data_IF_578270917077
#
_entry.id   IF_578270917077
#
_cell.length_a   1.000
_cell.length_b   1.000
_cell.length_c   1.000
_cell.angle_alpha   90.00
_cell.angle_beta   90.00
_cell.angle_gamma   90.00
#
_symmetry.space_group_name_H-M   'P 1'
#
loop_
_entity.id
_entity.type
_entity.pdbx_description
1 polymer ?
#
# COMPACT_ATOMS: atom_id res chain seq x y z
N UNK A 1 -16.24 -75.48 40.88
CA UNK A 1 -15.29 -74.56 40.57
C UNK A 1 -15.03 -74.05 39.04
N UNK A 2 -15.44 -73.10 38.78
CA UNK A 2 -15.72 -72.35 37.36
C UNK A 2 -14.23 -72.32 36.50
N UNK A 3 -13.49 -72.61 35.70
CA UNK A 3 -12.33 -72.35 35.43
C UNK A 3 -12.51 -70.76 34.50
N UNK A 4 -11.43 -70.07 34.94
CA UNK A 4 -11.58 -68.69 33.73
C UNK A 4 -11.14 -68.87 32.84
N UNK A 5 -11.73 -67.87 31.88
CA UNK A 5 -11.31 -68.02 30.28
C UNK A 5 -11.06 -66.59 30.34
N UNK A 6 -9.70 -66.54 29.27
CA UNK A 6 -8.94 -65.70 29.29
C UNK A 6 -8.89 -65.24 27.85
N UNK A 7 -8.98 -63.98 27.34
CA UNK A 7 -8.73 -63.41 25.75
C UNK A 7 -7.38 -62.54 25.83
N UNK A 8 -6.93 -63.40 24.91
CA UNK A 8 -5.85 -62.61 24.26
C UNK A 8 -6.33 -61.73 22.90
N UNK A 9 -5.91 -60.22 23.15
CA UNK A 9 -6.56 -59.16 21.98
C UNK A 9 -5.61 -59.20 20.68
N UNK A 10 -4.26 -60.00 20.88
CA UNK A 10 -3.11 -60.04 20.13
C UNK A 10 -3.48 -61.31 18.69
N UNK A 11 -3.65 -62.70 19.89
CA UNK A 11 -4.26 -63.47 19.21
C UNK A 11 -6.17 -63.74 18.67
N UNK A 12 -6.65 -62.68 18.97
CA UNK A 12 -8.22 -63.09 18.64
C UNK A 12 -8.56 -64.32 19.19
N UNK A 13 -8.24 -64.98 20.38
CA UNK A 13 -8.82 -66.35 20.31
C UNK A 13 -8.99 -66.10 22.37
N UNK A 14 -9.73 -67.25 22.51
CA UNK A 14 -10.30 -68.15 23.99
C UNK A 14 -9.79 -68.93 24.30
N UNK A 15 -9.02 -68.63 25.41
CA UNK A 15 -8.02 -69.50 26.08
C UNK A 15 -8.70 -70.55 27.69
N UNK A 16 -8.77 -71.31 27.68
CA UNK A 16 -9.61 -72.24 29.06
C UNK A 16 -8.27 -73.09 29.31
N UNK A 17 -8.26 -72.83 30.42
CA UNK A 17 -7.19 -73.79 31.12
C UNK A 17 -7.83 -75.29 31.33
N UNK A 18 -7.28 -76.15 31.05
CA UNK A 18 -8.56 -77.46 31.68
C UNK A 18 -7.09 -78.05 32.94
N UNK A 19 -7.76 -78.86 33.49
CA UNK A 19 -7.43 -79.24 35.27
C UNK A 19 -5.85 -79.99 34.97
N UNK A 20 -5.28 -80.00 33.89
CA UNK A 20 -4.39 -80.49 33.59
C UNK A 20 -3.19 -79.60 32.65
N UNK A 21 -2.93 -78.41 33.18
CA UNK A 21 -1.72 -77.84 32.67
C UNK A 21 -1.99 -77.40 31.09
N UNK A 22 -2.61 -77.84 30.23
CA UNK A 22 -2.79 -77.92 28.61
C UNK A 22 -3.76 -77.00 28.77
N UNK A 23 -3.31 -76.03 27.51
CA UNK A 23 -4.44 -74.75 26.69
C UNK A 23 -4.83 -75.65 25.93
N UNK A 24 -6.23 -76.14 26.21
CA UNK A 24 -6.85 -75.98 24.95
C UNK A 24 -7.59 -74.61 23.99
N UNK A 25 -7.12 -75.29 23.07
CA UNK A 25 -7.31 -73.87 22.10
C UNK A 25 -8.55 -73.91 21.09
N UNK A 26 -9.84 -73.65 21.76
CA UNK A 26 -10.98 -73.83 21.35
C UNK A 26 -10.75 -73.31 19.49
N UNK A 27 -10.74 -73.35 18.95
CA UNK A 27 -10.80 -73.26 17.85
C UNK A 27 -11.85 -73.43 16.97
N UNK A 28 -13.18 -72.69 17.96
CA UNK A 28 -13.92 -72.08 16.78
C UNK A 28 -14.36 -70.52 16.45
N UNK A 29 -13.33 -70.82 15.43
CA UNK A 29 -12.96 -69.50 14.53
C UNK A 29 -14.06 -68.60 13.82
N UNK A 30 -15.08 -69.51 14.42
CA UNK A 30 -16.64 -68.89 13.31
C UNK A 30 -17.54 -68.86 14.09
N UNK A 31 -17.54 -67.73 14.79
CA UNK A 31 -18.43 -66.85 15.87
C UNK A 31 -18.50 -65.22 16.05
N UNK A 32 -17.21 -64.59 15.21
CA UNK A 32 -17.34 -63.60 15.01
C UNK A 32 -16.36 -62.91 14.00
N UNK A 33 -16.31 -63.77 12.77
CA UNK A 33 -15.00 -62.94 11.80
C UNK A 33 -16.16 -61.97 10.76
N UNK A 34 -16.70 -62.21 10.45
CA UNK A 34 -17.65 -61.68 9.58
C UNK A 34 -17.82 -60.15 9.42
N UNK A 35 -18.81 -59.68 10.36
CA UNK A 35 -19.07 -58.35 11.21
C UNK A 35 -18.04 -57.84 11.61
N UNK A 36 -16.95 -58.26 12.63
CA UNK A 36 -15.16 -57.50 13.37
C UNK A 36 -14.51 -57.13 12.03
N UNK A 37 -14.50 -58.47 11.05
CA UNK A 37 -13.89 -57.77 9.67
C UNK A 37 -14.35 -57.25 8.82
N UNK A 38 -16.09 -56.38 9.22
CA UNK A 38 -16.45 -55.61 8.13
C UNK A 38 -16.46 -54.89 8.50
N UNK A 39 -16.14 -54.26 10.26
CA UNK A 39 -16.29 -53.12 11.05
C UNK A 39 -15.15 -52.84 11.01
N UNK A 40 -14.03 -53.03 10.89
CA UNK A 40 -12.38 -53.21 10.74
C UNK A 40 -12.09 -52.58 9.27
N UNK A 41 -12.44 -53.43 8.22
CA UNK A 41 -12.32 -52.56 6.53
C UNK A 41 -13.30 -51.03 6.77
N UNK A 42 -14.49 -51.29 7.34
CA UNK A 42 -15.18 -49.88 7.05
C UNK A 42 -14.47 -48.67 8.02
N UNK A 43 -13.63 -49.37 8.99
CA UNK A 43 -13.15 -48.44 10.14
C UNK A 43 -11.47 -47.81 9.03
N UNK A 44 -11.57 -48.95 8.27
CA UNK A 44 -9.66 -48.47 8.12
C UNK A 44 -10.44 -47.36 6.82
N UNK A 45 -11.49 -47.63 5.58
CA UNK A 45 -11.34 -46.93 5.03
C UNK A 45 -12.14 -46.10 5.26
N UNK A 46 -12.88 -45.48 6.18
CA UNK A 46 -12.90 -43.94 7.33
C UNK A 46 -11.70 -43.41 7.32
N UNK A 47 -10.79 -44.16 7.74
CA UNK A 47 -9.03 -43.59 8.13
C UNK A 47 -8.72 -43.15 6.67
N UNK A 48 -8.54 -43.90 6.05
CA UNK A 48 -8.24 -43.63 4.67
C UNK A 48 -8.92 -42.33 4.05
N UNK A 49 -9.99 -42.24 3.88
CA UNK A 49 -10.41 -41.34 3.48
C UNK A 49 -10.64 -40.01 4.26
N UNK A 50 -10.44 -39.93 5.68
CA UNK A 50 -9.90 -38.71 6.48
C UNK A 50 -8.30 -38.51 5.83
N UNK A 51 -7.53 -39.18 5.68
CA UNK A 51 -5.64 -39.54 5.44
C UNK A 51 -6.26 -38.57 3.63
N UNK A 52 -7.10 -38.64 3.07
CA UNK A 52 -6.86 -38.06 1.86
C UNK A 52 -7.51 -36.60 1.39
N UNK A 53 -8.53 -36.61 3.25
CA UNK A 53 -9.12 -35.41 2.91
C UNK A 53 -7.94 -33.94 3.80
N UNK A 54 -7.18 -34.32 4.66
CA UNK A 54 -6.31 -34.07 5.25
C UNK A 54 -5.11 -33.64 4.50
N UNK A 55 -4.67 -34.55 3.57
CA UNK A 55 -3.62 -34.11 2.33
C UNK A 55 -3.90 -33.08 1.09
N UNK A 56 -5.50 -33.43 1.00
CA UNK A 56 -6.02 -32.45 0.02
C UNK A 56 -6.21 -30.91 0.63
N UNK A 57 -6.26 -30.83 2.37
CA UNK A 57 -6.45 -29.44 2.57
C UNK A 57 -4.97 -29.07 2.76
N UNK A 58 -4.23 -29.86 3.31
CA UNK A 58 -2.67 -29.25 2.88
C UNK A 58 -1.87 -28.47 1.75
N UNK A 59 -2.24 -29.37 0.74
CA UNK A 59 -2.16 -28.92 -0.75
C UNK A 59 -2.88 -27.44 -1.14
N UNK A 60 -4.45 -27.53 -0.53
CA UNK A 60 -5.23 -26.23 -0.27
C UNK A 60 -4.15 -24.48 0.05
N UNK A 61 -3.70 -25.37 1.35
CA UNK A 61 -2.68 -24.16 2.29
C UNK A 61 -1.22 -23.96 1.66
N UNK A 62 -0.59 -24.78 0.74
CA UNK A 62 0.53 -24.46 0.21
C UNK A 62 0.24 -23.80 -0.86
N UNK A 63 -0.78 -24.09 -1.57
CA UNK A 63 -1.42 -23.52 -2.68
C UNK A 63 -1.66 -21.93 -2.11
N UNK A 64 -2.46 -21.58 -1.16
CA UNK A 64 -2.73 -20.38 -0.61
C UNK A 64 -1.53 -19.62 -0.25
N UNK A 65 -0.36 -20.10 0.29
CA UNK A 65 0.36 -19.79 0.71
C UNK A 65 1.30 -19.35 -0.51
N UNK A 66 1.53 -19.90 -1.50
CA UNK A 66 2.45 -19.21 -2.64
C UNK A 66 1.81 -18.48 -3.69
N UNK A 67 0.43 -18.32 -3.43
CA UNK A 67 -0.21 -16.83 -3.62
C UNK A 67 0.15 -15.59 -3.31
N UNK A 68 0.02 -15.93 -1.43
CA UNK A 68 0.27 -14.97 -0.92
C UNK A 68 1.87 -14.46 -0.94
N UNK A 69 2.78 -15.42 -0.97
CA UNK A 69 4.01 -15.02 -1.30
C UNK A 69 4.43 -14.29 -2.69
N UNK A 70 3.53 -14.50 -3.43
CA UNK A 70 3.78 -13.98 -5.02
C UNK A 70 3.25 -12.84 -4.66
N UNK A 71 1.81 -12.34 -4.07
CA UNK A 71 1.54 -11.26 -3.82
C UNK A 71 2.34 -10.50 -3.73
N UNK A 72 3.17 -10.68 -2.01
CA UNK A 72 3.97 -10.15 -1.39
C UNK A 72 5.37 -9.29 -2.04
N UNK A 73 6.02 -10.37 -2.68
CA UNK A 73 6.92 -9.99 -4.36
C UNK A 73 6.52 -8.97 -5.12
N UNK A 74 4.88 -9.10 -5.85
CA UNK A 74 4.50 -8.00 -7.02
C UNK A 74 4.49 -7.00 -6.11
N UNK A 75 3.66 -6.53 -5.32
CA UNK A 75 4.29 -5.33 -3.80
C UNK A 75 4.94 -4.90 -3.60
N UNK A 76 6.27 -5.91 -3.31
CA UNK A 76 8.05 -5.23 -3.50
C UNK A 76 8.16 -4.81 -4.64
N UNK A 77 7.75 -5.17 -5.83
CA UNK A 77 7.99 -4.38 -6.96
C UNK A 77 7.67 -3.47 -7.10
N UNK A 78 6.37 -3.16 -7.00
CA UNK A 78 5.60 -1.80 -6.87
C UNK A 78 6.17 -0.86 -6.35
N UNK A 79 6.22 -1.11 -4.80
CA UNK A 79 7.07 -0.07 -4.14
C UNK A 79 8.31 0.25 -4.63
N UNK A 80 9.20 -0.87 -5.00
CA UNK A 80 10.98 -0.60 -5.83
C UNK A 80 10.34 0.63 -6.91
N UNK A 81 9.73 0.36 -7.65
CA UNK A 81 9.09 1.25 -8.95
C UNK A 81 8.70 2.73 -8.57
N UNK A 82 7.98 2.94 -7.38
CA UNK A 82 7.52 3.68 -6.68
C UNK A 82 8.59 4.76 -6.02
N UNK A 83 9.52 3.90 -5.17
CA UNK A 83 11.36 4.41 -4.95
C UNK A 83 11.74 4.96 -6.04
N UNK A 84 12.03 4.46 -7.52
CA UNK A 84 12.69 4.65 -8.15
C UNK A 84 12.24 6.38 -9.10
N UNK A 85 10.83 5.92 -9.18
CA UNK A 85 10.23 7.43 -9.49
C UNK A 85 10.33 8.61 -8.48
N UNK A 86 10.41 8.18 -7.24
CA UNK A 86 10.35 9.27 -6.57
C UNK A 86 12.02 9.81 -6.21
N UNK A 87 12.93 9.09 -6.45
CA UNK A 87 14.16 9.26 -6.41
C UNK A 87 14.78 9.82 -7.53
N UNK A 88 13.94 9.93 -9.13
CA UNK A 88 13.73 10.64 -10.36
C UNK A 88 13.17 11.70 -9.70
N UNK A 89 12.47 12.01 -9.36
CA UNK A 89 11.79 13.54 -9.21
C UNK A 89 12.10 14.10 -7.94
N UNK A 90 13.08 13.76 -7.14
CA UNK A 90 13.75 14.30 -6.04
C UNK A 90 15.14 14.75 -6.86
N UNK A 91 15.79 14.04 -7.56
CA UNK A 91 16.83 14.49 -8.36
C UNK A 91 16.13 15.68 -9.29
N UNK A 92 15.54 15.77 -9.76
CA UNK A 92 14.91 16.60 -10.86
C UNK A 92 14.45 18.01 -9.56
N UNK A 93 14.10 17.62 -8.59
CA UNK A 93 13.61 18.81 -8.28
C UNK A 93 15.02 19.83 -7.66
N UNK A 94 16.38 18.81 -7.06
CA UNK A 94 17.35 19.67 -6.60
C UNK A 94 18.27 20.21 -8.09
N UNK A 95 18.05 19.70 -9.37
CA UNK A 95 18.78 20.21 -10.17
C UNK A 95 17.80 21.04 -10.71
N UNK A 96 16.43 20.99 -10.51
CA UNK A 96 15.51 22.44 -10.74
C UNK A 96 16.18 23.81 -9.68
N UNK A 97 16.02 23.54 -8.59
CA UNK A 97 16.30 24.16 -7.30
C UNK A 97 17.85 24.91 -7.61
N UNK A 98 19.41 24.22 -7.89
CA UNK A 98 20.50 24.65 -8.47
C UNK A 98 20.57 25.90 -9.70
N UNK A 99 19.03 25.63 -10.20
CA UNK A 99 19.30 26.35 -11.79
C UNK A 99 18.56 27.84 -11.49
N UNK A 100 17.47 27.46 -10.63
CA UNK A 100 16.93 28.69 -10.09
C UNK A 100 17.61 29.59 -9.10
N UNK A 101 18.80 29.14 -8.36
CA UNK A 101 19.39 29.91 -7.25
C UNK A 101 20.65 30.33 -8.49
N UNK A 102 21.19 29.45 -9.09
CA UNK A 102 22.56 30.03 -10.26
C UNK A 102 21.42 31.44 -10.89
N UNK A 103 20.11 31.32 -11.40
CA UNK A 103 19.82 32.45 -11.95
C UNK A 103 19.53 33.89 -10.83
N UNK A 104 19.05 33.10 -9.97
CA UNK A 104 19.05 34.49 -8.98
C UNK A 104 19.93 34.97 -8.05
N UNK A 105 21.38 33.96 -7.76
CA UNK A 105 22.40 34.79 -8.24
C UNK A 105 22.78 35.91 -9.22
N UNK A 106 22.76 35.27 -10.32
CA UNK A 106 22.74 36.25 -11.69
C UNK A 106 22.07 37.46 -11.55
N UNK A 107 20.96 37.32 -11.16
CA UNK A 107 20.11 38.50 -11.30
C UNK A 107 20.47 39.61 -10.28
N UNK A 108 20.97 39.16 -8.94
CA UNK A 108 21.76 39.98 -7.84
C UNK A 108 22.56 40.58 -8.54
N UNK A 109 23.67 39.87 -9.00
CA UNK A 109 24.97 40.52 -9.79
C UNK A 109 24.46 41.77 -10.58
N UNK A 110 23.71 41.70 -11.38
CA UNK A 110 23.21 42.75 -12.27
C UNK A 110 22.44 43.35 -11.40
N UNK A 111 21.95 43.39 -9.91
CA UNK A 111 20.85 44.35 -9.14
C UNK A 111 22.47 45.19 -8.72
N UNK A 112 23.21 45.01 -8.24
CA UNK A 112 24.17 45.15 -7.71
C UNK A 112 24.86 46.69 -8.41
N UNK A 113 25.56 45.41 -9.86
CA UNK A 113 25.83 46.45 -10.99
C UNK A 113 25.36 48.16 -11.18
N UNK A 114 24.08 47.60 -11.61
CA UNK A 114 22.74 48.71 -11.72
C UNK A 114 23.09 49.04 -10.85
N UNK A 115 23.20 49.15 -9.23
CA UNK A 115 22.96 50.22 -7.93
C UNK A 115 24.15 50.85 -7.98
N UNK A 116 25.60 49.85 -8.60
CA UNK A 116 26.62 51.39 -8.65
C UNK A 116 26.86 52.16 -10.16
N UNK A 117 25.99 51.94 -10.96
CA UNK A 117 25.67 53.28 -12.32
C UNK A 117 24.77 54.06 -11.49
N UNK A 118 24.09 53.52 -10.88
CA UNK A 118 22.96 54.94 -10.28
C UNK A 118 24.18 55.73 -8.88
N UNK A 119 24.63 55.27 -8.24
CA UNK A 119 25.44 55.52 -7.14
C UNK A 119 26.40 56.97 -8.16
N UNK A 120 27.33 55.89 -9.42
CA UNK A 120 27.77 56.94 -10.14
C UNK A 120 27.11 57.95 -10.60
N UNK A 121 26.15 57.93 -11.22
CA UNK A 121 24.78 59.01 -11.89
C UNK A 121 24.87 60.35 -10.79
N UNK A 122 24.71 59.55 -9.75
CA UNK A 122 24.23 60.60 -8.51
C UNK A 122 25.55 61.55 -8.18
N UNK A 123 26.78 60.51 -7.82
CA UNK A 123 28.22 61.05 -8.03
C UNK A 123 28.04 62.74 -9.06
N UNK A 124 27.72 61.82 -10.36
CA UNK A 124 28.18 63.04 -11.10
C UNK A 124 27.01 64.09 -11.18
N UNK A 125 26.00 64.28 -10.99
CA UNK A 125 24.80 64.88 -10.92
C UNK A 125 25.04 66.10 -9.66
N UNK A 126 25.86 65.82 -8.49
CA UNK A 126 26.01 66.67 -7.13
C UNK A 126 27.14 67.18 -7.79
N UNK A 127 28.19 66.52 -8.63
CA UNK A 127 29.52 67.12 -8.95
C UNK A 127 28.91 68.50 -10.25
N UNK A 128 28.24 68.36 -10.94
CA UNK A 128 27.65 68.90 -11.84
C UNK A 128 26.97 70.21 -11.31
N UNK A 129 26.30 70.25 -10.25
CA UNK A 129 25.49 70.82 -9.55
C UNK A 129 25.99 71.94 -8.78
N UNK A 130 27.50 71.32 -8.14
CA UNK A 130 28.80 72.03 -7.22
C UNK A 130 29.44 72.94 -8.51
N UNK A 131 29.62 72.25 -9.63
CA UNK A 131 30.44 73.62 -10.37
C UNK A 131 29.28 74.39 -10.93
N UNK A 132 27.97 74.62 -10.97
CA UNK A 132 26.98 75.43 -11.60
C UNK A 132 26.74 76.69 -10.37
N UNK A 133 27.24 75.82 -8.75
CA UNK A 133 26.94 76.69 -7.46
C UNK A 133 28.42 77.68 -7.63
N UNK A 134 29.45 77.44 -8.21
CA UNK A 134 30.68 78.11 -8.19
C UNK A 134 30.47 78.93 -9.59
N UNK A 135 30.40 78.48 -10.61
CA UNK A 135 30.20 79.41 -11.64
C UNK A 135 28.63 80.42 -10.95
N UNK A 136 28.12 80.22 -10.56
CA UNK A 136 26.95 81.25 -10.25
C UNK A 136 27.63 82.30 -8.73
N UNK A 137 29.18 82.48 -8.04
CA UNK A 137 29.88 83.06 -7.97
C UNK A 137 30.63 84.14 -8.32
N UNK A 138 30.33 83.85 -9.56
CA UNK A 138 31.21 84.25 -10.83
C UNK A 138 30.81 85.58 -10.61
N UNK A 139 29.65 86.32 -10.73
CA UNK A 139 29.37 87.56 -10.23
C UNK A 139 29.67 88.80 -9.57
N UNK A 140 30.44 87.90 -7.99
CA UNK A 140 30.25 88.79 -7.03
C UNK A 140 31.89 88.59 -6.76
N UNK A 141 32.71 87.69 -7.44
CA UNK A 141 34.17 88.29 -7.79
C UNK A 141 34.38 89.15 -8.97
N UNK A 142 33.61 89.14 -10.28
CA UNK A 142 33.80 90.16 -10.88
C UNK A 142 33.21 91.67 -10.34
N UNK A 143 32.61 91.74 -9.41
CA UNK A 143 32.33 92.94 -8.48
C UNK A 143 33.67 93.33 -7.68
N UNK A 144 34.23 92.45 -7.44
CA UNK A 144 35.80 92.69 -6.86
C UNK A 144 36.93 92.76 -7.49
N UNK A 145 36.99 92.17 -8.79
CA UNK A 145 37.66 92.70 -10.11
C UNK A 145 37.65 93.71 -10.23
N UNK A 146 36.47 94.53 -10.27
CA UNK A 146 36.40 95.73 -10.81
C UNK A 146 36.77 96.84 -9.61
N UNK A 147 37.12 96.65 -8.68
CA UNK A 147 37.63 97.41 -7.41
C UNK A 147 39.01 96.94 -7.31
N UNK A 148 39.73 95.96 -7.88
CA UNK A 148 40.87 95.86 -8.02
C UNK A 148 41.70 96.40 -9.42
N UNK A 149 40.80 96.61 -10.50
CA UNK A 149 41.59 97.10 -11.56
C UNK A 149 41.95 98.59 -11.17
N UNK A 150 41.43 99.25 -10.45
CA UNK A 150 42.20 100.36 -9.60
C UNK A 150 43.11 100.22 -9.36
N UNK A 151 43.80 98.65 -8.60
CA UNK A 151 45.21 98.76 -8.35
C UNK A 151 46.72 98.05 -9.03
N UNK A 152 45.99 98.47 -10.42
CA UNK A 152 46.89 97.55 -11.63
C UNK A 152 47.81 98.64 -11.85
N UNK A 153 48.78 98.93 -11.04
CA UNK A 153 50.16 99.48 -11.08
C UNK A 153 51.31 98.33 -10.81
N UNK A 154 51.15 97.01 -10.34
CA UNK A 154 52.02 95.74 -10.72
C UNK A 154 51.84 94.67 -10.92
N UNK A 155 52.80 94.70 -12.84
CA UNK A 155 52.26 94.15 -13.44
C UNK A 155 53.44 92.82 -14.33
N UNK A 156 54.37 92.55 -13.17
CA UNK A 156 55.48 91.38 -13.58
C UNK A 156 54.59 89.78 -13.30
N UNK A 157 54.06 89.45 -12.98
CA UNK A 157 53.93 88.01 -12.09
C UNK A 157 52.83 87.06 -12.69
N UNK A 158 51.83 87.61 -13.47
CA UNK A 158 50.81 87.13 -14.22
C UNK A 158 51.11 86.46 -15.85
N UNK A 159 52.22 86.55 -16.20
CA UNK A 159 52.51 85.92 -17.43
C UNK A 159 52.64 84.47 -17.33
N UNK A 160 53.10 83.35 -15.79
CA UNK A 160 53.43 82.40 -15.82
C UNK A 160 52.01 81.24 -16.20
N UNK A 161 50.83 81.88 -15.25
CA UNK A 161 49.22 81.64 -15.39
C UNK A 161 49.08 81.42 -16.48
N UNK A 162 48.95 82.16 -18.09
CA UNK A 162 48.35 81.98 -19.33
C UNK A 162 49.00 80.85 -19.80
N UNK A 163 50.05 80.01 -19.12
CA UNK A 163 50.77 78.98 -19.95
C UNK A 163 50.04 77.69 -19.88
N UNK A 164 48.60 77.64 -19.00
CA UNK A 164 48.32 76.33 -18.62
C UNK A 164 46.86 76.68 -19.64
N UNK A 165 45.91 77.70 -20.23
CA UNK A 165 44.80 78.07 -21.21
C UNK A 165 44.79 76.92 -22.18
N UNK A 166 45.71 76.54 -22.76
CA UNK A 166 45.45 75.62 -23.60
C UNK A 166 44.71 74.05 -23.47
N UNK A 167 45.85 73.80 -22.73
CA UNK A 167 45.16 72.85 -22.54
C UNK A 167 43.91 72.33 -21.64
N UNK A 168 43.49 72.92 -21.28
CA UNK A 168 41.53 73.92 -20.90
C UNK A 168 40.87 73.96 -22.07
N UNK A 169 41.03 74.69 -22.89
CA UNK A 169 40.35 74.72 -24.23
C UNK A 169 40.47 73.50 -25.15
N UNK A 170 41.46 72.50 -24.94
CA UNK A 170 41.15 71.13 -25.57
C UNK A 170 40.31 70.14 -25.16
N UNK A 171 40.49 70.18 -23.79
CA UNK A 171 38.92 69.70 -22.88
C UNK A 171 37.75 70.38 -23.46
N UNK A 172 37.10 71.39 -23.28
CA UNK A 172 36.31 72.00 -24.31
C UNK A 172 36.05 71.60 -25.81
N UNK A 173 36.69 71.35 -26.43
CA UNK A 173 36.76 70.48 -27.88
C UNK A 173 36.19 69.00 -28.14
N UNK A 174 36.38 68.44 -26.92
CA UNK A 174 35.81 66.83 -26.92
C UNK A 174 34.11 67.11 -26.10
N UNK A 175 33.72 68.15 -25.77
CA UNK A 175 32.34 68.56 -25.34
C UNK A 175 31.64 67.90 -26.20
N UNK A 176 31.32 68.77 -27.71
CA UNK A 176 30.42 68.17 -28.48
C UNK A 176 30.36 66.67 -28.94
N UNK A 177 31.04 65.91 -29.19
CA UNK A 177 31.37 64.61 -28.86
C UNK A 177 30.57 63.70 -27.73
N UNK A 178 31.17 64.13 -26.32
CA UNK A 178 30.35 63.93 -25.24
C UNK A 178 28.87 64.24 -25.16
N UNK A 179 28.21 64.96 -26.14
CA UNK A 179 27.06 65.83 -25.92
C UNK A 179 26.43 64.81 -27.09
N UNK A 180 27.06 64.51 -27.87
CA UNK A 180 26.36 63.70 -29.41
C UNK A 180 26.50 62.11 -28.50
N UNK A 181 27.23 61.75 -28.12
CA UNK A 181 27.08 60.47 -26.84
C UNK A 181 25.72 60.31 -26.21
N UNK A 182 25.98 61.51 -25.30
CA UNK A 182 24.46 61.51 -24.32
C UNK A 182 23.05 61.80 -25.42
N UNK A 183 23.03 62.26 -26.20
CA UNK A 183 21.73 62.15 -26.71
C UNK A 183 21.40 61.12 -27.63
N UNK A 184 22.38 60.17 -27.84
CA UNK A 184 22.00 58.31 -28.11
C UNK A 184 21.63 57.80 -26.86
N UNK A 185 21.72 58.14 -26.16
CA UNK A 185 21.62 57.03 -24.74
C UNK A 185 20.67 56.64 -24.46
N UNK A 186 19.13 57.85 -24.21
CA UNK A 186 18.17 57.43 -24.39
C UNK A 186 17.27 56.35 -25.29
N UNK A 187 17.87 56.88 -26.59
CA UNK A 187 17.10 55.53 -27.39
C UNK A 187 17.85 53.98 -27.34
N UNK A 188 19.26 54.00 -26.78
CA UNK A 188 19.89 52.77 -26.12
C UNK A 188 19.21 52.41 -25.47
N UNK A 189 19.08 52.85 -23.95
CA UNK A 189 18.25 53.04 -23.22
C UNK A 189 16.82 52.69 -23.20
N UNK A 190 16.02 52.94 -24.23
CA UNK A 190 14.26 52.45 -24.76
C UNK A 190 14.25 51.27 -25.26
N UNK A 191 15.40 50.81 -26.56
CA UNK A 191 15.88 49.93 -27.05
C UNK A 191 16.47 48.23 -26.15
N UNK A 192 16.89 48.68 -24.87
CA UNK A 192 17.09 48.11 -24.07
C UNK A 192 15.92 47.40 -22.88
N UNK A 193 15.80 48.41 -22.86
CA UNK A 193 13.84 48.18 -21.99
C UNK A 193 12.43 47.54 -22.60
N UNK A 194 12.39 47.50 -24.27
CA UNK A 194 12.00 46.53 -25.56
C UNK A 194 12.33 45.26 -25.12
N UNK A 195 13.66 45.14 -25.11
CA UNK A 195 14.61 43.45 -25.46
C UNK A 195 14.12 43.15 -23.95
N UNK A 196 14.01 44.11 -22.70
CA UNK A 196 14.27 42.99 -21.44
C UNK A 196 12.28 42.99 -21.29
N UNK A 197 11.71 43.56 -21.97
CA UNK A 197 10.07 42.92 -21.94
C UNK A 197 10.00 42.10 -22.55
N UNK A 198 10.20 42.18 -23.87
CA UNK A 198 9.88 41.11 -25.11
C UNK A 198 10.58 39.74 -24.30
N UNK A 199 11.79 40.24 -23.08
CA UNK A 199 12.38 38.78 -22.92
C UNK A 199 11.76 38.43 -21.74
N UNK A 200 10.96 38.81 -21.16
CA UNK A 200 10.19 39.08 -20.25
C UNK A 200 8.83 37.87 -20.46
N UNK A 201 8.09 38.67 -21.58
CA UNK A 201 7.22 38.07 -22.22
C UNK A 201 7.18 36.31 -22.61
N UNK A 202 7.90 36.23 -23.31
CA UNK A 202 8.75 34.68 -23.87
C UNK A 202 8.45 33.93 -22.79
N UNK A 203 9.51 34.43 -21.41
CA UNK A 203 9.66 33.68 -20.24
C UNK A 203 8.29 33.08 -19.64
N UNK A 204 7.43 34.38 -19.72
CA UNK A 204 6.19 34.31 -18.99
C UNK A 204 5.69 33.05 -19.67
N UNK A 205 5.31 32.94 -21.46
CA UNK A 205 4.68 32.15 -22.17
C UNK A 205 5.46 30.77 -22.43
N UNK A 206 6.83 30.55 -22.07
CA UNK A 206 7.12 29.29 -21.85
C UNK A 206 6.80 28.95 -20.72
N UNK A 207 6.89 29.32 -19.53
CA UNK A 207 6.69 29.13 -18.17
C UNK A 207 5.12 28.51 -18.32
N UNK A 208 4.23 29.36 -18.73
CA UNK A 208 2.81 28.95 -18.93
C UNK A 208 2.49 27.57 -19.29
N UNK A 209 3.07 27.62 -20.45
CA UNK A 209 3.27 26.37 -21.79
C UNK A 209 3.62 25.24 -20.65
N UNK A 210 4.76 25.58 -20.30
CA UNK A 210 5.35 24.48 -19.08
C UNK A 210 4.34 23.92 -18.47
N UNK A 211 3.86 24.56 -17.23
CA UNK A 211 3.07 24.26 -16.53
C UNK A 211 1.42 23.35 -17.08
N UNK A 212 1.24 24.29 -17.85
CA UNK A 212 -0.44 23.31 -18.58
C UNK A 212 0.50 22.32 -19.08
N UNK A 213 1.60 21.92 -19.77
CA UNK A 213 1.69 20.80 -20.16
C UNK A 213 1.82 19.47 -18.78
N UNK A 214 2.42 20.29 -17.95
CA UNK A 214 2.47 19.53 -16.65
C UNK A 214 1.10 19.53 -16.01
N UNK A 215 -0.01 20.20 -15.87
CA UNK A 215 -1.05 19.65 -15.48
C UNK A 215 -2.18 18.95 -16.34
N UNK A 216 -1.79 18.92 -17.62
CA UNK A 216 -2.22 17.80 -18.30
C UNK A 216 -1.29 16.45 -18.47
N UNK A 217 -0.60 16.68 -17.73
CA UNK A 217 0.08 15.01 -17.63
C UNK A 217 -0.65 14.65 -16.44
N UNK A 218 -0.47 15.44 -14.97
CA UNK A 218 -0.98 15.00 -13.71
C UNK A 218 -2.59 14.45 -14.10
N UNK A 219 -3.52 15.43 -14.82
CA UNK A 219 -4.89 15.16 -15.04
C UNK A 219 -5.00 13.45 -15.51
N UNK A 220 -4.12 13.79 -16.95
CA UNK A 220 -3.95 12.30 -17.69
C UNK A 220 -3.56 10.94 -16.28
N UNK A 221 -2.89 11.17 -15.42
CA UNK A 221 -1.98 10.39 -14.67
C UNK A 221 -3.11 9.84 -13.58
N UNK A 222 -4.01 11.08 -13.03
CA UNK A 222 -5.12 11.05 -12.39
C UNK A 222 -6.12 10.06 -12.80
N UNK A 223 -6.46 10.32 -13.86
CA UNK A 223 -7.87 9.31 -14.49
C UNK A 223 -7.45 8.01 -14.84
N UNK A 224 -6.06 7.63 -15.27
CA UNK A 224 -5.55 6.49 -15.57
C UNK A 224 -5.22 5.28 -14.24
N UNK A 225 -5.12 6.35 -13.06
CA UNK A 225 -5.30 6.01 -11.39
C UNK A 225 -6.25 5.55 -11.40
N UNK A 226 -7.40 5.84 -11.40
CA UNK A 226 -9.00 6.28 -10.97
C UNK A 226 -9.54 5.19 -12.09
N UNK A 227 -8.86 4.99 -13.16
CA UNK A 227 -9.93 3.53 -14.03
C UNK A 227 -8.83 2.35 -13.25
N UNK A 228 -7.60 2.32 -13.28
CA UNK A 228 -6.90 1.37 -12.50
C UNK A 228 -8.00 0.95 -11.03
N UNK A 229 -8.58 1.64 -10.50
CA UNK A 229 -8.81 1.59 -8.84
C UNK A 229 -10.29 1.21 -9.34
N UNK A 230 -11.12 1.33 -10.49
CA UNK A 230 -12.23 0.91 -10.67
C UNK A 230 -11.75 -0.61 -11.24
N UNK A 231 -10.78 -0.98 -11.93
CA UNK A 231 -11.11 -1.99 -12.62
C UNK A 231 -10.50 -2.94 -11.27
N UNK A 232 -9.66 -2.88 -10.44
CA UNK A 232 -9.43 -3.66 -9.65
C UNK A 232 -10.89 -3.65 -8.02
N UNK A 233 -11.44 -2.90 -7.66
CA UNK A 233 -12.78 -3.17 -7.36
C UNK A 233 -13.46 -4.06 -7.90
N UNK A 234 -13.80 -3.95 -9.24
CA UNK A 234 -14.47 -4.86 -9.71
C UNK A 234 -13.64 -6.46 -9.75
N UNK A 235 -12.47 -6.23 -10.05
CA UNK A 235 -12.04 -7.30 -9.73
C UNK A 235 -12.37 -8.36 -8.57
N UNK A 236 -12.08 -7.47 -7.65
CA UNK A 236 -11.82 -7.86 -6.12
C UNK A 236 -13.67 -8.30 -5.89
N UNK A 237 -14.81 -7.71 -6.52
CA UNK A 237 -15.70 -8.12 -5.93
C UNK A 237 -16.43 -9.04 -7.03
N UNK A 238 -15.87 -9.55 -8.02
CA UNK A 238 -16.09 -10.62 -8.69
C UNK A 238 -15.72 -12.08 -8.46
N UNK A 239 -14.42 -11.59 -7.69
CA UNK A 239 -13.30 -12.64 -6.92
C UNK A 239 -14.22 -13.14 -5.56
N UNK A 240 -14.87 -12.13 -4.81
CA UNK A 240 -15.34 -12.12 -3.40
C UNK A 240 -17.03 -13.27 -3.97
N UNK A 241 -17.75 -12.18 -4.91
CA UNK A 241 -18.81 -13.29 -5.69
C UNK A 241 -18.58 -15.00 -5.78
N UNK A 242 -17.59 -15.11 -6.71
CA UNK A 242 -17.19 -16.45 -6.86
C UNK A 242 -17.01 -17.15 -5.81
N UNK A 243 -15.96 -16.75 -4.67
CA UNK A 243 -15.59 -17.22 -3.75
C UNK A 243 -16.63 -17.47 -2.45
N UNK A 244 -18.00 -16.70 -2.76
CA UNK A 244 -19.01 -16.93 -1.95
C UNK A 244 -20.32 -17.77 -2.52
N UNK A 245 -20.06 -17.76 -3.63
CA UNK A 245 -21.00 -19.17 -4.38
C UNK A 245 -20.31 -20.40 -4.40
N UNK A 246 -19.18 -20.73 -4.40
CA UNK A 246 -18.23 -21.76 -4.36
C UNK A 246 -18.36 -22.22 -3.00
N UNK A 247 -18.69 -20.99 -1.96
CA UNK A 247 -18.57 -21.95 -0.69
C UNK A 247 -19.62 -22.38 -0.52
N UNK A 248 -21.05 -21.29 -0.63
CA UNK A 248 -22.18 -21.89 -0.55
C UNK A 248 -22.24 -23.23 -1.08
N UNK A 249 -22.47 -23.53 -2.16
CA UNK A 249 -22.43 -24.18 -2.81
C UNK A 249 -21.81 -25.69 -2.31
N UNK A 250 -20.56 -25.74 -1.85
CA UNK A 250 -19.66 -26.73 -1.19
C UNK A 250 -20.95 -27.29 -0.19
N UNK A 251 -21.02 -26.37 0.87
CA UNK A 251 -21.98 -26.19 2.45
C UNK A 251 -23.16 -26.75 2.13
N UNK A 252 -23.49 -26.52 0.96
CA UNK A 252 -25.20 -27.11 0.63
C UNK A 252 -25.26 -28.65 0.08
N UNK A 253 -24.01 -28.76 -0.62
CA UNK A 253 -23.63 -30.28 -1.09
C UNK A 253 -23.24 -31.13 0.32
N UNK A 254 -22.70 -30.64 1.34
CA UNK A 254 -22.30 -31.27 2.08
C UNK A 254 -23.66 -31.62 3.25
N UNK A 255 -24.75 -30.59 3.26
CA UNK A 255 -26.24 -30.93 4.16
C UNK A 255 -26.26 -31.98 3.23
N UNK A 256 -26.38 -31.92 1.76
CA UNK A 256 -27.36 -32.85 1.34
C UNK A 256 -26.81 -34.45 1.72
N UNK A 257 -25.28 -34.26 1.55
CA UNK A 257 -24.41 -35.14 1.83
C UNK A 257 -25.21 -36.09 3.01
N UNK A 258 -25.01 -35.54 4.00
CA UNK A 258 -24.86 -35.48 5.56
C UNK A 258 -26.88 -36.25 5.62
N UNK A 259 -27.59 -35.42 5.07
CA UNK A 259 -29.67 -35.55 4.76
C UNK A 259 -29.42 -37.46 4.31
N UNK A 260 -28.50 -37.95 3.63
CA UNK A 260 -28.68 -38.83 2.60
C UNK A 260 -28.05 -40.01 3.63
N UNK A 261 -27.54 -39.43 4.75
CA UNK A 261 -26.46 -40.21 5.84
C UNK A 261 -27.55 -40.45 7.32
N UNK A 262 -28.24 -39.61 7.47
CA UNK A 262 -29.28 -39.01 8.27
C UNK A 262 -30.57 -40.30 7.53
N UNK A 263 -30.76 -40.05 6.79
CA UNK A 263 -31.76 -41.04 5.97
C UNK A 263 -31.68 -42.16 5.87
N UNK A 264 -30.31 -42.45 5.33
CA UNK A 264 -29.85 -44.50 5.43
C UNK A 264 -29.71 -45.30 7.12
N UNK A 265 -29.35 -43.98 8.01
CA UNK A 265 -29.16 -44.87 9.39
C UNK A 265 -30.25 -44.77 10.13
N UNK A 266 -30.69 -46.01 10.25
CA UNK A 266 -32.12 -46.08 11.47
C UNK A 266 -31.66 -45.71 12.77
N UNK A 267 -32.17 -44.74 13.73
CA UNK A 267 -32.28 -43.92 14.57
C UNK A 267 -31.55 -45.42 16.08
N UNK A 268 -31.55 -46.40 15.67
CA UNK A 268 -31.42 -47.43 16.24
C UNK A 268 -29.87 -47.97 15.98
N UNK A 269 -29.61 -47.83 14.84
CA UNK A 269 -28.05 -48.92 14.83
C UNK A 269 -26.78 -48.61 15.49
N UNK A 270 -27.33 -47.59 16.60
CA UNK A 270 -25.83 -47.15 17.38
C UNK A 270 -26.29 -48.64 18.68
N UNK A 271 -27.33 -49.01 18.42
CA UNK A 271 -27.67 -50.20 19.53
C UNK A 271 -26.94 -51.50 19.15
N UNK A 272 -25.88 -51.99 19.62
CA UNK A 272 -25.39 -53.44 19.18
C UNK A 272 -25.74 -54.46 20.13
N UNK A 273 -26.24 -55.92 19.64
CA UNK A 273 -26.82 -56.77 20.30
C UNK A 273 -25.81 -57.36 21.57
N UNK A 274 -26.99 -57.11 22.77
CA UNK A 274 -26.55 -57.27 24.03
C UNK A 274 -26.45 -56.29 24.52
N UNK A 275 -26.28 -55.04 24.23
CA UNK A 275 -26.11 -53.77 24.38
C UNK A 275 -27.59 -53.66 25.43
N UNK A 276 -27.36 -53.26 27.02
CA UNK A 276 -27.56 -52.55 27.91
C UNK A 276 -28.84 -51.72 27.79
N UNK A 277 -30.21 -51.63 27.73
CA UNK A 277 -31.20 -50.59 27.84
C UNK A 277 -31.99 -50.75 28.08
N UNK A 278 -32.44 -48.66 28.47
CA UNK A 278 -33.29 -48.43 29.41
C UNK A 278 -34.61 -47.87 28.45
N UNK A 279 -35.32 -48.29 28.64
CA UNK A 279 -37.27 -47.82 27.65
C UNK A 279 -37.95 -47.46 28.75
N UNK A 280 -38.25 -45.87 28.59
CA UNK A 280 -38.85 -45.26 29.33
C UNK A 280 -40.43 -45.22 27.90
N UNK A 281 -41.54 -45.88 28.87
CA UNK A 281 -43.18 -46.00 27.84
C UNK A 281 -43.40 -44.73 28.13
N UNK A 282 -44.61 -44.71 27.87
CA UNK A 282 -45.66 -43.12 28.07
C UNK A 282 -46.20 -42.96 28.88
N UNK A 283 -46.47 -44.00 29.73
CA UNK A 283 -46.69 -43.07 31.57
C UNK A 283 -45.80 -43.01 32.01
N UNK A 284 -44.56 -43.30 31.76
CA UNK A 284 -42.87 -42.20 32.63
C UNK A 284 -42.80 -43.70 33.49
N UNK A 285 -42.95 -45.22 33.14
CA UNK A 285 -42.30 -46.46 33.76
C UNK A 285 -41.05 -46.59 32.67
N UNK A 286 -39.91 -46.87 33.37
CA UNK A 286 -38.66 -47.06 33.26
C UNK A 286 -38.83 -48.44 33.02
N UNK A 287 -38.44 -49.40 31.96
CA UNK A 287 -38.04 -50.80 31.90
C UNK A 287 -36.17 -50.64 31.77
N UNK A 288 -36.14 -51.96 31.71
CA UNK A 288 -34.05 -52.25 31.71
C UNK A 288 -34.08 -53.46 31.40
N UNK A 289 -33.09 -54.03 30.53
CA UNK A 289 -32.88 -54.88 29.67
C UNK A 289 -32.05 -55.37 28.51
N UNK A 290 -31.88 -55.81 28.03
CA UNK A 290 -30.68 -56.51 26.63
C UNK A 290 -31.32 -56.37 25.58
N UNK A 291 -30.49 -55.25 24.90
CA UNK A 291 -31.02 -55.19 23.12
C UNK A 291 -30.90 -56.30 22.37
N UNK A 292 -31.60 -56.88 21.45
CA UNK A 292 -31.18 -57.97 20.67
C UNK A 292 -30.87 -57.22 19.10
N UNK A 293 -32.19 -56.78 18.77
CA UNK A 293 -32.59 -56.31 17.35
C UNK A 293 -33.52 -55.29 17.36
N UNK A 294 -32.95 -54.76 16.17
CA UNK A 294 -34.46 -53.37 15.42
C UNK A 294 -35.02 -54.24 14.26
N UNK A 295 -36.18 -54.15 14.19
CA UNK A 295 -36.85 -54.00 12.92
C UNK A 295 -37.28 -52.30 12.50
N UNK A 296 -38.28 -52.42 11.26
CA UNK A 296 -38.46 -51.16 10.68
C UNK A 296 -38.98 -50.46 11.89
N UNK A 297 -39.87 -50.72 12.62
CA UNK A 297 -41.28 -50.13 13.76
C UNK A 297 -41.01 -50.89 15.53
N UNK A 298 -40.15 -51.69 15.23
CA UNK A 298 -39.95 -52.35 16.65
C UNK A 298 -38.79 -52.67 17.31
N UNK A 299 -37.91 -52.56 18.93
CA UNK A 299 -37.17 -52.49 19.23
C UNK A 299 -37.50 -54.70 19.89
N UNK A 300 -36.77 -55.05 19.85
CA UNK A 300 -36.92 -56.56 20.03
C UNK A 300 -35.38 -56.95 21.55
N UNK A 301 -36.46 -56.74 22.54
CA UNK A 301 -34.90 -56.85 23.63
C UNK A 301 -35.83 -57.83 24.58
N UNK A 302 -34.56 -58.41 26.05
CA UNK A 302 -35.08 -59.20 27.18
C UNK A 302 -34.84 -58.22 28.17
N UNK A 303 -36.54 -58.19 28.67
CA UNK A 303 -36.45 -57.55 29.92
C UNK A 303 -36.11 -58.41 31.45
N UNK A 304 -35.17 -57.63 31.76
CA UNK A 304 -34.35 -58.18 32.95
C UNK A 304 -35.13 -59.24 33.68
N UNK A 305 -36.46 -57.66 34.44
CA UNK A 305 -37.16 -58.13 35.45
C UNK A 305 -37.88 -59.57 35.02
N UNK A 306 -38.69 -59.50 33.98
CA UNK A 306 -39.49 -60.71 33.51
C UNK A 306 -38.33 -61.84 33.07
N UNK A 307 -37.50 -61.67 32.28
CA UNK A 307 -36.61 -62.37 31.25
C UNK A 307 -37.19 -62.99 30.11
N UNK A 308 -38.29 -61.98 29.46
CA UNK A 308 -39.24 -62.24 28.57
C UNK A 308 -38.56 -61.40 27.03
N UNK A 309 -38.65 -61.91 26.22
CA UNK A 309 -38.60 -61.19 24.94
C UNK A 309 -39.76 -60.19 24.82
N UNK A 310 -39.38 -59.38 24.69
CA UNK A 310 -40.38 -58.08 25.07
C UNK A 310 -40.36 -57.48 23.13
N UNK A 311 -41.59 -56.82 22.74
CA UNK A 311 -41.48 -55.70 21.56
C UNK A 311 -42.25 -55.29 21.56
N UNK A 312 -41.27 -53.51 21.49
CA UNK A 312 -41.77 -52.84 21.90
C UNK A 312 -41.69 -51.76 20.62
N UNK A 313 -42.38 -51.29 20.35
CA UNK A 313 -43.60 -50.18 19.33
C UNK A 313 -42.21 -48.29 19.57
N UNK A 314 -41.33 -48.47 18.67
CA UNK A 314 -40.23 -47.47 18.54
C UNK A 314 -41.36 -46.03 18.85
N UNK A 315 -42.57 -45.82 18.13
CA UNK A 315 -43.61 -44.56 18.43
C UNK A 315 -44.10 -44.02 19.91
N UNK A 316 -43.19 -43.08 20.27
CA UNK A 316 -43.50 -42.25 21.55
C UNK A 316 -42.82 -42.74 22.75
N UNK A 317 -42.17 -43.44 22.91
CA UNK A 317 -41.34 -44.13 23.04
C UNK A 317 -39.56 -43.57 23.59
N UNK A 318 -38.87 -42.98 24.88
CA UNK A 318 -37.83 -42.88 25.26
C UNK A 318 -36.43 -43.91 25.04
N UNK A 319 -35.37 -44.21 24.61
CA UNK A 319 -35.05 -45.73 24.67
C UNK A 319 -33.70 -45.21 24.52
N UNK A 320 -32.69 -45.01 25.69
CA UNK A 320 -31.10 -45.31 26.08
C UNK A 320 -30.44 -46.40 26.31
N UNK A 321 -28.98 -45.94 26.00
CA UNK A 321 -28.39 -46.77 26.46
C UNK A 321 -27.99 -46.88 27.73
N UNK A 322 -27.43 -47.60 28.52
CA UNK A 322 -27.34 -47.57 29.78
C UNK A 322 -26.04 -48.14 29.94
#
# INVERSE_FOLDING_TARGET
MDNPIYFSPMANNLYRLSDDSQIEANNQSYFASDRLGEFMLSTQEQHEQLLEQHDHMIEQLECLNECLQQNSLQQQFQQGRLNSSLDMLSNGYHSLEKKITHEVQHVNMKMDSLTEAQRLQRSLMMNSQSMLLDLGTLPGQMTTLSSQLQELRSLPNQIEELRTLPSQVKELGNLPNQIKELKTLPDQVKRAQDSLLSSQKLLQSQLMEQLNKLTDALQSNQGDLQNSLEDLESGLLEELNEHREGTYNSILDTINQLKVLIEKQSPYDYFQFGDRITIIDRNGNTLTGVYIENTEDDIIWVNDATMRLSFTNTKGMTISKT
#
